data_IF_955718454010
#
_entry.id   IF_955718454010
#
_cell.length_a   1.000
_cell.length_b   1.000
_cell.length_c   1.000
_cell.angle_alpha   90.00
_cell.angle_beta   90.00
_cell.angle_gamma   90.00
#
_symmetry.space_group_name_H-M   'P 1'
#
loop_
_entity.id
_entity.type
_entity.pdbx_description
1 polymer ?
#
# COMPACT_ATOMS: atom_id res chain seq x y z
N UNK A 1 -11.56 -7.44 8.84
CA UNK A 1 -10.83 -7.12 9.75
C UNK A 1 -10.62 -8.39 10.65
N UNK A 2 -9.46 -9.54 10.16
CA UNK A 2 -9.30 -10.74 10.07
C UNK A 2 -7.56 -10.37 11.25
N UNK A 3 -7.67 -10.44 12.07
CA UNK A 3 -6.31 -9.97 13.20
C UNK A 3 -6.71 -10.82 14.46
N UNK A 4 -5.22 -11.00 15.16
CA UNK A 4 -5.25 -11.79 16.61
C UNK A 4 -4.65 -10.76 17.38
N UNK A 5 -4.26 -9.78 16.77
CA UNK A 5 -4.05 -8.08 17.73
C UNK A 5 -4.98 -7.73 18.37
N UNK A 6 -5.07 -8.06 19.55
CA UNK A 6 -6.13 -7.25 21.09
C UNK A 6 -6.08 -5.90 20.74
N UNK A 7 -7.46 -5.41 20.59
CA UNK A 7 -7.76 -4.02 20.55
C UNK A 7 -7.70 -3.32 19.11
N UNK A 8 -7.14 -4.11 18.11
CA UNK A 8 -6.92 -3.47 17.06
C UNK A 8 -8.35 -2.98 15.98
N UNK A 9 -9.25 -4.03 16.04
CA UNK A 9 -10.38 -3.70 15.45
C UNK A 9 -11.17 -2.56 16.13
N UNK A 10 -11.20 -2.40 17.59
CA UNK A 10 -11.90 -1.59 18.56
C UNK A 10 -11.09 -0.47 17.87
N UNK A 11 -9.84 -0.28 17.77
CA UNK A 11 -9.23 1.46 17.75
C UNK A 11 -9.60 1.88 16.74
N UNK A 12 -9.58 0.81 15.15
CA UNK A 12 -10.13 1.09 14.20
C UNK A 12 -11.30 1.93 13.68
N UNK A 13 -12.48 0.79 14.60
CA UNK A 13 -13.63 1.36 14.83
C UNK A 13 -13.90 2.99 15.45
N UNK A 14 -13.18 3.33 16.42
CA UNK A 14 -13.45 4.45 17.16
C UNK A 14 -12.62 5.69 16.10
N UNK A 15 -11.47 5.14 15.62
CA UNK A 15 -11.33 6.05 14.61
C UNK A 15 -12.59 6.51 13.38
N UNK A 16 -13.24 5.39 13.17
CA UNK A 16 -13.92 5.01 12.04
C UNK A 16 -15.56 5.75 12.40
N UNK A 17 -15.90 6.43 14.14
CA UNK A 17 -16.47 6.87 14.55
C UNK A 17 -16.29 8.58 14.51
N UNK A 18 -14.91 8.88 14.77
CA UNK A 18 -14.09 10.44 14.79
C UNK A 18 -14.47 10.80 13.69
N UNK A 19 -14.39 9.74 12.40
CA UNK A 19 -14.79 10.34 11.03
C UNK A 19 -16.29 10.05 10.41
N UNK A 20 -16.88 9.78 11.27
CA UNK A 20 -18.49 9.60 10.99
C UNK A 20 -19.32 10.73 10.51
N UNK A 21 -18.91 11.88 11.26
CA UNK A 21 -19.81 13.37 10.77
C UNK A 21 -19.12 13.82 9.70
N UNK A 22 -17.60 13.63 9.25
CA UNK A 22 -17.01 14.24 8.57
C UNK A 22 -16.93 13.51 7.34
N UNK A 23 -16.75 12.49 7.10
CA UNK A 23 -16.57 11.47 6.24
C UNK A 23 -15.24 10.67 5.78
N UNK A 24 -14.64 10.89 4.24
CA UNK A 24 -13.08 10.95 4.16
C UNK A 24 -13.39 10.86 2.86
N UNK A 25 -12.55 11.77 1.94
CA UNK A 25 -12.24 11.68 0.77
C UNK A 25 -11.08 10.98 0.56
N UNK A 26 -11.06 10.40 -0.86
CA UNK A 26 -10.33 9.64 -1.32
C UNK A 26 -10.03 9.88 -2.99
N UNK A 27 -9.10 9.26 -3.11
CA UNK A 27 -8.47 9.09 -4.23
C UNK A 27 -7.59 8.35 -4.92
N UNK A 28 -7.84 7.77 -6.34
CA UNK A 28 -6.55 6.52 -6.32
C UNK A 28 -6.17 7.87 -7.51
N UNK A 29 -4.64 7.90 -7.68
CA UNK A 29 -4.13 9.03 -8.13
C UNK A 29 -3.03 8.36 -9.13
N UNK A 30 -2.49 7.26 -9.16
CA UNK A 30 -2.26 6.08 -10.21
C UNK A 30 -2.80 4.65 -10.08
N UNK A 31 -2.55 3.98 -11.03
CA UNK A 31 -2.77 2.28 -11.07
C UNK A 31 -1.66 2.29 -12.17
N UNK A 32 -0.68 0.88 -11.53
CA UNK A 32 -0.03 -0.04 -12.19
C UNK A 32 0.56 -0.98 -11.61
N UNK A 33 0.51 -2.45 -11.49
CA UNK A 33 1.13 -3.10 -11.24
C UNK A 33 2.77 -3.29 -12.00
N UNK A 34 3.93 -3.65 -11.56
CA UNK A 34 5.44 -3.51 -12.11
C UNK A 34 5.86 -5.11 -12.24
N UNK A 35 6.82 -5.30 -12.84
CA UNK A 35 7.55 -6.43 -13.27
C UNK A 35 9.11 -5.84 -13.38
N UNK A 36 10.05 -5.92 -13.15
CA UNK A 36 11.63 -5.71 -13.52
C UNK A 36 12.10 -6.32 -13.72
N UNK A 37 12.56 -7.19 -14.86
CA UNK A 37 13.36 -7.92 -15.46
C UNK A 37 14.81 -7.05 -15.13
N UNK A 38 15.86 -8.27 -15.41
CA UNK A 38 17.23 -7.81 -15.37
C UNK A 38 17.93 -8.81 -17.05
N UNK A 39 18.19 -7.67 -17.79
CA UNK A 39 19.11 -8.50 -18.72
C UNK A 39 20.59 -8.30 -18.93
N UNK A 40 21.29 -8.72 -19.57
CA UNK A 40 22.96 -8.05 -20.07
C UNK A 40 23.19 -8.33 -21.12
N UNK A 41 24.01 -7.85 -21.53
CA UNK A 41 24.66 -7.33 -22.93
C UNK A 41 26.52 -7.91 -23.10
N UNK A 42 26.99 -7.51 -23.81
CA UNK A 42 28.29 -7.94 -23.56
C UNK A 42 29.25 -7.09 -22.91
N UNK A 43 29.04 -5.82 -22.93
CA UNK A 43 29.76 -4.58 -22.83
C UNK A 43 28.21 -3.43 -22.16
N UNK A 44 28.56 -2.33 -21.50
CA UNK A 44 28.08 -1.17 -21.12
C UNK A 44 27.43 -0.45 -22.19
N UNK A 45 28.39 -0.73 -23.72
CA UNK A 45 27.71 0.84 -25.03
C UNK A 45 26.74 -0.06 -25.17
N UNK A 46 26.41 -1.41 -25.40
CA UNK A 46 25.82 -2.35 -26.16
C UNK A 46 24.09 -2.30 -25.18
N UNK A 47 24.39 -2.18 -24.08
CA UNK A 47 23.66 -1.81 -22.65
C UNK A 47 22.49 -0.60 -22.92
N UNK A 48 23.30 0.23 -22.97
CA UNK A 48 22.76 1.87 -23.78
C UNK A 48 22.53 1.78 -24.41
N UNK A 49 22.74 1.46 -25.72
CA UNK A 49 21.96 1.05 -26.76
C UNK A 49 20.75 0.48 -26.87
N UNK A 50 20.66 -0.39 -26.49
CA UNK A 50 18.95 -1.23 -25.80
C UNK A 50 18.44 0.17 -24.82
N UNK A 51 18.81 0.50 -24.13
CA UNK A 51 18.59 1.41 -23.13
C UNK A 51 17.49 2.91 -24.39
N UNK A 52 18.81 3.14 -24.74
CA UNK A 52 18.35 4.38 -25.62
C UNK A 52 17.15 3.89 -26.74
N UNK A 53 16.81 2.66 -26.97
CA UNK A 53 15.99 1.87 -27.97
C UNK A 53 14.90 1.87 -27.03
N UNK A 54 14.55 1.47 -26.34
CA UNK A 54 13.63 1.56 -25.17
C UNK A 54 12.70 2.75 -24.95
N UNK A 55 13.59 3.72 -25.04
CA UNK A 55 13.17 5.23 -24.76
C UNK A 55 12.23 6.05 -25.92
N UNK A 56 12.62 5.24 -26.87
CA UNK A 56 12.55 6.22 -28.25
C UNK A 56 10.77 5.71 -28.42
N UNK A 57 9.93 6.53 -28.33
CA UNK A 57 8.33 6.45 -28.46
C UNK A 57 7.83 5.73 -29.27
N UNK A 58 8.23 5.55 -30.75
CA UNK A 58 7.97 4.59 -31.87
C UNK A 58 8.02 3.06 -31.07
N UNK A 59 9.54 2.94 -30.07
CA UNK A 59 9.76 1.71 -30.27
C UNK A 59 8.89 1.06 -29.13
N UNK A 60 8.36 1.79 -28.21
CA UNK A 60 7.82 1.98 -27.02
C UNK A 60 6.49 1.05 -27.32
N UNK A 61 5.62 2.17 -28.60
CA UNK A 61 4.77 1.42 -29.18
C UNK A 61 4.61 0.20 -29.74
N UNK A 62 6.06 -0.59 -30.11
CA UNK A 62 5.85 -1.49 -30.85
C UNK A 62 6.28 -2.69 -29.79
N UNK A 63 6.44 -2.54 -28.40
CA UNK A 63 6.91 -3.24 -27.58
C UNK A 63 5.69 -2.92 -26.68
N UNK A 64 4.79 -2.02 -26.54
CA UNK A 64 3.43 -2.50 -25.75
C UNK A 64 2.77 -2.76 -26.62
N UNK A 65 2.45 -2.94 -27.77
CA UNK A 65 1.84 -3.94 -28.67
C UNK A 65 1.95 -4.80 -28.19
N UNK A 66 3.32 -5.76 -28.30
CA UNK A 66 3.63 -7.15 -27.81
C UNK A 66 2.63 -7.29 -26.50
N UNK A 67 3.47 -6.31 -25.57
CA UNK A 67 2.98 -6.57 -24.08
C UNK A 67 1.87 -6.79 -23.82
N UNK A 68 0.88 -5.72 -24.78
CA UNK A 68 -0.70 -5.64 -24.57
C UNK A 68 -1.77 -6.76 -25.37
N UNK A 69 -1.06 -7.66 -25.90
CA UNK A 69 -1.06 -8.43 -26.83
C UNK A 69 -1.87 -9.70 -26.34
N UNK A 70 -1.13 -10.32 -24.95
CA UNK A 70 -0.88 -11.24 -24.23
C UNK A 70 -2.23 -11.22 -23.12
N UNK A 71 -3.05 -10.16 -22.85
CA UNK A 71 -3.81 -10.24 -21.95
C UNK A 71 -5.06 -8.63 -22.83
N UNK A 72 -6.49 -9.59 -22.50
CA UNK A 72 -7.35 -8.19 -22.52
C UNK A 72 -7.37 -6.97 -21.70
N UNK A 73 -6.68 -6.98 -20.24
CA UNK A 73 -6.61 -6.18 -19.03
C UNK A 73 -5.19 -5.59 -19.41
N UNK A 74 -3.87 -6.41 -19.27
CA UNK A 74 -3.29 -5.77 -19.13
C UNK A 74 -2.44 -4.34 -20.02
N UNK A 75 -2.31 -3.42 -20.00
CA UNK A 75 -2.23 -2.10 -20.67
C UNK A 75 -0.77 -1.53 -20.38
N UNK A 76 0.26 -1.71 -21.07
CA UNK A 76 1.20 -1.04 -20.35
C UNK A 76 1.33 0.20 -20.92
N UNK A 77 1.79 0.90 -19.42
CA UNK A 77 1.84 2.41 -19.51
C UNK A 77 3.01 3.09 -19.55
N UNK A 78 3.96 2.72 -19.07
CA UNK A 78 4.98 3.13 -19.38
C UNK A 78 6.41 1.99 -19.02
N UNK A 79 7.56 2.36 -19.17
CA UNK A 79 8.92 1.64 -18.51
C UNK A 79 9.51 2.56 -18.14
N UNK A 80 10.26 1.98 -16.82
CA UNK A 80 11.28 3.19 -16.03
C UNK A 80 12.32 2.00 -16.44
N UNK A 81 13.25 2.52 -16.78
CA UNK A 81 15.02 1.92 -17.45
C UNK A 81 15.83 2.60 -16.49
N UNK A 82 16.94 1.50 -16.15
CA UNK A 82 17.81 1.70 -15.45
C UNK A 82 19.35 1.09 -15.98
N UNK A 83 20.43 1.31 -15.89
CA UNK A 83 21.45 0.80 -16.56
C UNK A 83 22.37 0.50 -14.84
N UNK A 84 23.15 -0.78 -14.95
CA UNK A 84 24.32 -0.95 -14.18
C UNK A 84 25.62 -1.92 -14.69
N UNK A 85 26.33 -0.84 -15.10
CA UNK A 85 27.44 -2.00 -15.81
C UNK A 85 26.81 -2.11 -17.35
N UNK A 86 26.87 -3.43 -17.65
CA UNK A 86 26.54 -4.65 -18.74
C UNK A 86 25.22 -5.14 -18.54
N UNK A 87 24.16 -4.48 -17.28
CA UNK A 87 23.20 -5.37 -16.73
C UNK A 87 22.28 -3.78 -17.16
N UNK A 88 21.11 -4.18 -17.73
CA UNK A 88 20.06 -3.13 -17.64
C UNK A 88 18.37 -3.66 -17.27
N UNK A 89 18.09 -3.23 -16.16
CA UNK A 89 17.24 -3.00 -15.46
C UNK A 89 15.61 -2.22 -15.80
N UNK A 90 14.51 -3.38 -16.60
CA UNK A 90 13.44 -2.78 -17.02
C UNK A 90 12.34 -2.79 -16.41
N UNK A 91 11.70 -1.89 -15.64
CA UNK A 91 10.64 -1.70 -14.82
C UNK A 91 9.66 -1.54 -15.75
N UNK A 92 8.12 -2.34 -16.12
CA UNK A 92 7.05 -2.61 -16.85
C UNK A 92 6.32 -2.49 -15.63
N UNK A 93 5.35 -1.36 -16.59
CA UNK A 93 4.40 -0.65 -15.28
C UNK A 93 2.46 -0.86 -16.02
N UNK A 94 2.16 -1.41 -15.57
CA UNK A 94 0.60 -1.36 -16.52
C UNK A 94 -0.57 -1.73 -15.34
N UNK A 95 -1.75 -1.40 -16.49
CA UNK A 95 -2.45 -1.70 -15.42
C UNK A 95 -3.22 -3.30 -16.03
N UNK A 96 -3.91 -3.18 -15.23
CA UNK A 96 -4.45 -4.99 -15.01
C UNK A 96 -5.89 -5.54 -14.52
N UNK A 97 -6.74 -4.40 -15.03
CA UNK A 97 -8.20 -4.48 -14.62
C UNK A 97 -8.59 -4.89 -12.73
N UNK A 98 -9.38 -5.99 -12.36
CA UNK A 98 -9.39 -5.62 -11.50
C UNK A 98 -8.54 -6.71 -10.53
N UNK A 99 -7.78 -7.72 -11.32
CA UNK A 99 -6.45 -8.30 -10.63
C UNK A 99 -5.75 -7.69 -10.34
N UNK A 100 -4.72 -7.87 -9.25
CA UNK A 100 -3.78 -7.60 -8.67
C UNK A 100 -2.58 -7.79 -9.64
N UNK A 101 -2.74 -8.76 -10.48
CA UNK A 101 -2.29 -9.21 -12.10
C UNK A 101 -0.52 -9.11 -12.22
N UNK A 102 -0.12 -9.63 -11.08
CA UNK A 102 1.60 -10.44 -10.76
C UNK A 102 1.37 -11.49 -12.17
N UNK A 103 0.54 -12.59 -12.18
CA UNK A 103 1.05 -13.49 -12.98
C UNK A 103 0.87 -12.76 -15.08
N UNK A 104 -0.09 -11.51 -15.08
CA UNK A 104 -0.63 -10.83 -16.04
C UNK A 104 1.20 -9.99 -16.30
N UNK A 105 1.63 -9.68 -15.47
CA UNK A 105 2.32 -8.75 -16.10
C UNK A 105 4.03 -9.27 -16.29
N UNK A 106 3.85 -10.73 -15.61
CA UNK A 106 4.81 -12.04 -15.94
C UNK A 106 5.26 -12.24 -17.21
N UNK A 107 3.62 -12.33 -17.63
CA UNK A 107 3.85 -13.40 -19.01
C UNK A 107 3.57 -11.71 -20.30
N UNK A 108 3.16 -10.71 -20.06
CA UNK A 108 3.35 -9.31 -21.13
C UNK A 108 5.01 -9.40 -20.74
N UNK A 109 5.56 -9.18 -19.68
CA UNK A 109 7.06 -9.00 -19.84
C UNK A 109 7.65 -9.83 -20.59
N UNK A 110 7.82 -11.09 -20.37
CA UNK A 110 8.61 -12.33 -20.65
C UNK A 110 8.70 -11.82 -22.53
N UNK A 111 6.99 -12.14 -23.52
CA UNK A 111 6.68 -11.90 -24.36
C UNK A 111 7.57 -10.56 -25.47
N UNK A 112 7.67 -9.54 -24.30
CA UNK A 112 7.68 -8.01 -24.71
C UNK A 112 9.52 -8.38 -24.84
N UNK A 113 10.29 -9.61 -23.50
CA UNK A 113 11.65 -9.35 -23.69
C UNK A 113 11.63 -10.25 -25.13
N UNK A 114 11.25 -11.15 -25.26
CA UNK A 114 11.56 -12.35 -26.64
C UNK A 114 11.31 -11.16 -27.80
N UNK A 115 10.78 -10.27 -27.75
CA UNK A 115 10.25 -9.47 -29.14
C UNK A 115 11.61 -8.48 -29.03
N UNK A 116 12.37 -7.95 -28.18
CA UNK A 116 13.26 -6.56 -28.10
C UNK A 116 14.52 -7.93 -28.48
N UNK A 117 14.43 -9.24 -27.67
CA UNK A 117 15.60 -9.97 -28.19
C UNK A 117 15.73 -10.47 -29.75
N UNK A 118 14.60 -10.04 -30.58
CA UNK A 118 14.99 -10.14 -32.13
C UNK A 118 15.94 -8.95 -32.44
N UNK A 119 15.70 -7.70 -31.63
CA UNK A 119 16.65 -6.56 -31.97
C UNK A 119 17.57 -6.30 -31.70
N UNK A 120 18.14 -7.36 -30.70
CA UNK A 120 19.00 -7.11 -29.56
C UNK A 120 19.53 -8.80 -29.71
N UNK A 121 20.01 -9.40 -30.70
CA UNK A 121 20.51 -10.80 -30.12
C UNK A 121 21.37 -11.18 -29.22
N UNK A 122 22.34 -10.45 -28.80
CA UNK A 122 23.26 -10.28 -27.70
C UNK A 122 22.65 -10.23 -26.39
N UNK A 123 21.21 -9.89 -26.40
CA UNK A 123 20.76 -9.66 -25.00
C UNK A 123 20.83 -11.00 -24.74
N UNK A 124 21.13 -11.26 -23.32
CA UNK A 124 20.64 -12.15 -22.78
C UNK A 124 19.66 -11.97 -21.63
N UNK A 125 18.70 -12.68 -21.15
CA UNK A 125 17.16 -12.58 -20.44
C UNK A 125 18.21 -13.07 -18.97
N UNK A 126 18.42 -12.82 -17.80
CA UNK A 126 19.33 -13.41 -16.43
C UNK A 126 17.88 -13.94 -16.08
N UNK A 127 16.73 -13.13 -15.77
CA UNK A 127 15.73 -13.42 -14.71
C UNK A 127 14.46 -12.10 -15.19
N UNK A 128 13.27 -12.39 -15.39
CA UNK A 128 11.75 -11.69 -15.10
C UNK A 128 11.79 -11.24 -14.08
N UNK A 129 12.44 -11.35 -13.17
CA UNK A 129 12.59 -10.45 -11.78
C UNK A 129 13.93 -10.28 -11.29
N UNK A 130 14.43 -9.48 -11.63
CA UNK A 130 15.64 -8.43 -11.32
C UNK A 130 15.52 -7.52 -9.92
N UNK A 131 14.69 -7.40 -8.94
CA UNK A 131 14.19 -6.90 -7.61
C UNK A 131 14.05 -5.45 -8.49
N UNK A 132 14.03 -5.52 -9.69
CA UNK A 132 13.58 -4.08 -9.77
C UNK A 132 12.06 -3.23 -9.98
N UNK A 133 11.22 -4.80 -9.25
CA UNK A 133 9.98 -4.76 -9.61
C UNK A 133 8.82 -3.46 -8.31
N UNK A 134 9.34 -3.94 -7.24
CA UNK A 134 10.03 -4.37 -6.34
C UNK A 134 8.66 -5.40 -5.67
N UNK A 135 8.92 -6.68 -5.55
CA UNK A 135 7.80 -7.26 -5.06
C UNK A 135 8.52 -7.83 -3.70
N UNK A 136 7.83 -7.14 -2.40
CA UNK A 136 7.87 -8.21 -1.40
C UNK A 136 8.88 -7.88 -0.50
N UNK A 137 9.74 -7.00 -1.22
CA UNK A 137 10.69 -6.64 -0.40
C UNK A 137 10.65 -5.06 -0.45
N UNK A 138 11.22 -4.18 0.51
CA UNK A 138 11.05 -2.55 0.87
C UNK A 138 12.24 -2.16 -0.07
N UNK A 139 11.75 -1.13 -0.70
CA UNK A 139 12.40 -0.98 -2.09
C UNK A 139 11.90 1.10 -2.46
N UNK A 140 12.80 1.64 -1.97
CA UNK A 140 12.07 3.13 -2.74
C UNK A 140 11.82 3.38 -3.98
N UNK A 141 12.03 2.29 -4.59
CA UNK A 141 11.28 2.85 -6.29
C UNK A 141 10.22 2.48 -6.18
N UNK A 142 9.29 1.93 -5.41
CA UNK A 142 7.93 1.79 -4.61
C UNK A 142 7.62 2.82 -4.32
N UNK A 143 8.60 3.62 -3.65
CA UNK A 143 7.54 5.02 -2.22
C UNK A 143 7.83 5.60 -3.65
N UNK A 144 8.58 6.14 -4.40
CA UNK A 144 9.22 7.36 -5.37
C UNK A 144 8.35 7.10 -6.11
N UNK A 145 8.30 5.83 -6.99
CA UNK A 145 8.00 5.98 -9.00
C UNK A 145 6.28 5.24 -8.38
N UNK A 146 5.68 4.46 -7.60
CA UNK A 146 4.16 3.73 -6.98
C UNK A 146 4.76 2.13 -7.23
N UNK A 147 3.82 1.64 -7.13
CA UNK A 147 3.35 0.18 -7.37
C UNK A 147 2.20 -0.45 -7.23
N UNK A 148 1.03 -1.02 -8.22
CA UNK A 148 -0.21 -1.05 -7.81
C UNK A 148 -0.99 0.01 -8.05
N UNK A 149 -1.89 0.53 -6.91
CA UNK A 149 -2.39 1.38 -6.78
C UNK A 149 -2.02 2.32 -5.77
N UNK A 150 -1.53 3.80 -6.12
CA UNK A 150 -1.43 4.76 -5.46
C UNK A 150 -2.46 5.48 -4.80
N UNK A 151 -2.93 5.77 -3.47
CA UNK A 151 -3.94 6.06 -3.03
C UNK A 151 -4.24 7.42 -2.21
N UNK A 152 -4.84 8.78 -2.13
CA UNK A 152 -3.85 9.40 -0.79
C UNK A 152 -6.08 9.75 -0.56
N UNK A 153 -5.69 9.57 0.56
CA UNK A 153 -7.28 9.90 1.76
C UNK A 153 -6.76 10.99 2.59
N UNK A 154 -7.89 11.71 2.52
CA UNK A 154 -8.07 13.21 3.67
C UNK A 154 -9.39 13.27 4.41
N UNK A 155 -8.89 14.13 5.48
CA UNK A 155 -10.19 14.11 6.60
C UNK A 155 -10.27 15.41 7.11
N UNK A 156 -11.48 16.32 7.69
CA UNK A 156 -11.07 17.30 7.93
C UNK A 156 -12.22 16.74 9.61
N UNK A 157 -11.59 16.71 10.79
CA UNK A 157 -12.09 16.25 12.00
C UNK A 157 -12.23 17.72 12.83
N UNK A 158 -13.21 17.88 13.13
CA UNK A 158 -14.04 18.77 14.00
C UNK A 158 -13.58 18.78 15.22
N UNK A 159 -12.65 19.68 16.05
CA UNK A 159 -12.83 20.08 17.60
C UNK A 159 -13.39 19.21 18.35
N UNK A 160 -14.86 19.28 18.40
CA UNK A 160 -15.81 18.41 19.76
C UNK A 160 -15.36 17.15 19.29
N UNK A 161 -14.84 16.64 17.92
CA UNK A 161 -14.66 15.09 18.11
C UNK A 161 -13.54 14.39 18.44
N UNK A 162 -12.66 15.58 18.12
CA UNK A 162 -11.20 15.60 18.46
C UNK A 162 -11.51 15.12 19.91
N UNK A 163 -11.93 16.47 20.88
CA UNK A 163 -12.15 16.21 22.56
C UNK A 163 -13.23 15.12 22.93
N UNK A 164 -14.30 14.64 22.76
CA UNK A 164 -15.17 13.84 22.92
C UNK A 164 -14.93 12.41 22.64
N UNK A 165 -14.33 12.42 21.18
CA UNK A 165 -14.19 10.98 20.74
C UNK A 165 -12.51 10.71 20.90
N UNK A 166 -11.98 11.06 20.76
CA UNK A 166 -10.73 10.57 20.52
C UNK A 166 -9.53 11.38 21.74
N UNK A 167 -10.05 11.97 22.86
CA UNK A 167 -10.05 12.05 23.72
C UNK A 167 -8.22 12.91 23.87
N UNK A 168 -8.44 13.68 23.19
CA UNK A 168 -6.89 14.72 22.78
C UNK A 168 -7.27 16.41 22.48
N UNK A 169 -6.21 16.94 22.19
CA UNK A 169 -6.50 18.19 21.25
C UNK A 169 -5.89 17.88 19.82
N UNK A 170 -5.88 18.94 18.98
CA UNK A 170 -5.68 18.85 17.34
C UNK A 170 -3.98 19.37 17.92
N UNK A 171 -3.61 20.41 18.81
CA UNK A 171 -2.48 20.52 19.05
C UNK A 171 -1.50 19.52 19.63
N UNK A 172 -1.92 18.75 20.28
CA UNK A 172 -1.16 17.10 20.58
C UNK A 172 -1.20 16.81 19.46
N UNK A 173 -1.90 16.06 18.72
CA UNK A 173 -2.21 15.22 17.60
C UNK A 173 -0.90 15.67 16.61
N UNK A 174 -1.12 16.58 16.50
CA UNK A 174 -0.03 17.45 15.19
C UNK A 174 1.57 17.40 15.84
N UNK A 175 1.54 17.46 16.92
CA UNK A 175 3.21 17.41 17.85
C UNK A 175 3.25 16.03 17.47
N UNK A 176 2.53 14.83 17.94
CA UNK A 176 2.81 13.63 17.84
C UNK A 176 2.87 13.20 16.81
N UNK A 177 2.60 13.59 15.68
CA UNK A 177 2.74 13.47 14.25
C UNK A 177 3.89 13.54 13.89
N UNK A 178 4.60 14.55 13.89
CA UNK A 178 5.69 15.50 13.45
C UNK A 178 6.80 14.81 14.31
N UNK A 179 6.58 14.43 15.50
CA UNK A 179 7.96 14.27 16.25
C UNK A 179 7.66 12.51 16.06
N UNK A 180 6.67 12.03 15.55
CA UNK A 180 6.76 10.56 15.87
C UNK A 180 6.81 10.26 14.31
N UNK A 181 6.03 10.47 13.49
CA UNK A 181 5.97 9.70 11.98
C UNK A 181 6.41 10.44 11.21
N UNK A 182 7.36 11.79 11.73
CA UNK A 182 8.16 12.44 10.35
C UNK A 182 9.30 12.59 11.06
N UNK A 183 9.93 13.17 12.17
CA UNK A 183 11.30 13.44 12.70
C UNK A 183 11.44 11.78 13.25
N UNK A 184 10.87 11.47 14.37
CA UNK A 184 11.51 9.99 14.33
C UNK A 184 11.68 8.74 13.63
N UNK A 185 10.56 9.02 12.58
CA UNK A 185 11.37 8.18 11.29
C UNK A 185 11.80 8.22 10.44
N UNK A 186 12.64 9.43 10.39
CA UNK A 186 13.53 10.58 9.61
C UNK A 186 14.71 9.87 10.43
N UNK A 187 15.04 10.20 11.84
CA UNK A 187 16.09 9.50 12.74
C UNK A 187 15.84 7.86 12.86
N UNK A 188 15.40 7.39 12.46
CA UNK A 188 15.02 5.70 12.16
C UNK A 188 15.71 5.61 10.56
N UNK A 189 15.73 6.01 9.85
CA UNK A 189 16.31 5.87 8.55
C UNK A 189 15.14 4.97 7.78
N UNK A 190 14.08 5.49 7.68
CA UNK A 190 12.78 4.54 7.46
C UNK A 190 12.62 5.29 5.81
N UNK A 191 12.38 4.70 5.06
CA UNK A 191 11.92 4.85 3.75
C UNK A 191 10.40 4.21 3.52
N UNK A 192 9.35 4.86 3.40
CA UNK A 192 8.27 4.95 3.23
C UNK A 192 7.16 4.52 4.59
N UNK A 193 7.67 4.45 5.30
CA UNK A 193 7.20 4.42 6.64
C UNK A 193 6.93 5.46 8.23
N UNK A 194 6.58 6.35 7.63
CA UNK A 194 5.85 7.73 7.71
C UNK A 194 5.03 7.78 8.64
N UNK A 195 4.22 6.59 9.19
CA UNK A 195 2.89 6.63 9.93
C UNK A 195 3.50 6.04 11.07
N UNK A 196 2.50 5.53 11.75
CA UNK A 196 1.93 4.68 13.18
C UNK A 196 2.35 3.57 12.93
N UNK A 197 0.65 2.79 12.32
CA UNK A 197 0.76 1.59 12.17
C UNK A 197 0.13 1.01 11.08
N UNK A 198 0.46 2.03 9.94
CA UNK A 198 -0.77 1.32 8.44
C UNK A 198 -0.65 -0.22 8.40
N UNK A 199 0.42 -0.53 8.50
CA UNK A 199 0.61 -2.64 8.03
C UNK A 199 0.02 -2.62 9.21
N UNK A 200 -0.82 -2.72 10.19
CA UNK A 200 -1.83 -3.53 11.23
C UNK A 200 -3.26 -3.50 10.36
N UNK A 201 -3.40 -2.23 9.81
CA UNK A 201 -4.56 -2.22 9.02
C UNK A 201 -4.92 -2.84 7.95
N UNK A 202 -3.72 -2.82 6.82
CA UNK A 202 -3.42 -3.16 5.75
C UNK A 202 -3.55 -5.18 5.75
N UNK A 203 -2.95 -5.71 6.75
CA UNK A 203 -2.77 -6.59 6.83
C UNK A 203 -3.79 -7.55 7.48
N UNK A 204 -4.59 -6.79 8.38
CA UNK A 204 -5.82 -7.11 8.62
C UNK A 204 -7.12 -7.12 7.47
N UNK A 205 -7.10 -6.36 6.78
CA UNK A 205 -7.62 -6.17 5.24
C UNK A 205 -7.45 -7.67 4.41
N UNK A 206 -6.12 -7.41 4.27
CA UNK A 206 -5.36 -8.46 3.41
C UNK A 206 -5.99 -9.47 3.75
N UNK A 207 -5.99 -10.07 4.77
CA UNK A 207 -6.08 -11.58 5.06
C UNK A 207 -7.72 -11.30 4.93
N UNK A 208 -8.24 -10.83 5.63
CA UNK A 208 -9.36 -10.42 5.36
C UNK A 208 -10.40 -11.01 4.32
N UNK A 209 -9.62 -10.22 3.02
CA UNK A 209 -10.28 -10.20 1.69
C UNK A 209 -9.78 -10.94 0.64
N UNK A 210 -8.71 -12.09 1.08
CA UNK A 210 -8.04 -12.91 0.44
C UNK A 210 -6.90 -12.06 -0.90
N UNK A 211 -6.12 -11.36 -0.23
CA UNK A 211 -5.31 -10.42 -0.48
C UNK A 211 -3.66 -11.19 -0.33
N UNK A 212 -2.65 -11.11 -0.93
CA UNK A 212 -1.28 -11.72 -0.30
C UNK A 212 -0.41 -10.86 0.77
N UNK A 213 -0.85 -11.13 1.68
CA UNK A 213 -0.43 -10.75 3.04
C UNK A 213 0.87 -10.44 2.70
N UNK A 214 2.38 -11.04 2.18
CA UNK A 214 3.66 -10.87 1.80
C UNK A 214 3.70 -9.52 1.30
N UNK A 215 2.63 -8.98 0.30
CA UNK A 215 2.66 -7.74 -0.12
C UNK A 215 2.78 -6.37 0.67
N UNK A 216 2.23 -6.65 2.15
CA UNK A 216 2.32 -6.12 2.98
C UNK A 216 3.70 -5.04 3.17
N UNK A 217 4.48 -5.57 2.90
CA UNK A 217 6.28 -4.65 2.64
C UNK A 217 5.82 -3.64 2.09
N UNK A 218 5.19 -4.00 1.15
CA UNK A 218 4.84 -2.66 -0.07
C UNK A 218 4.03 -2.24 0.55
N UNK A 219 2.89 -2.45 0.25
CA UNK A 219 1.55 -2.04 0.61
C UNK A 219 1.27 -1.75 1.97
N UNK A 220 1.60 -1.19 2.48
CA UNK A 220 2.16 -0.51 3.92
C UNK A 220 2.73 0.84 3.90
N UNK A 221 3.22 0.98 2.78
CA UNK A 221 4.24 2.25 2.55
C UNK A 221 3.40 3.60 2.75
N UNK A 222 3.06 4.43 3.95
CA UNK A 222 2.15 5.54 4.00
C UNK A 222 2.84 6.32 4.96
N UNK A 223 2.37 7.47 4.45
CA UNK A 223 2.58 8.98 4.84
C UNK A 223 1.65 9.57 5.38
N UNK A 224 1.38 10.09 6.70
CA UNK A 224 0.81 10.18 7.54
C UNK A 224 0.67 11.68 7.98
N UNK A 225 0.06 12.73 7.43
CA UNK A 225 0.24 13.83 7.64
C UNK A 225 -1.17 14.78 8.53
N UNK A 226 -0.43 15.86 9.43
CA UNK A 226 -1.94 16.60 10.59
C UNK A 226 -1.35 17.86 10.27
N UNK A 227 -2.32 19.21 10.15
CA UNK A 227 -1.58 19.79 10.66
C UNK A 227 -3.50 20.75 11.23
N UNK A 228 -3.55 22.00 11.86
CA UNK A 228 -4.67 22.75 12.50
C UNK A 228 -5.38 23.46 10.51
N UNK A 229 -6.82 23.09 11.08
CA UNK A 229 -7.29 23.46 9.63
C UNK A 229 -8.46 23.93 10.66
N UNK A 230 -8.67 25.08 9.09
CA UNK A 230 -10.11 26.27 9.69
C UNK A 230 -9.37 27.85 10.00
N UNK A 231 -10.43 28.97 9.79
CA UNK A 231 -9.49 30.03 10.10
C UNK A 231 -9.19 29.99 11.64
N UNK A 232 -9.83 29.42 12.65
CA UNK A 232 -9.16 29.18 14.01
C UNK A 232 -8.41 28.35 14.48
N UNK A 233 -8.00 27.43 13.97
CA UNK A 233 -7.22 25.91 13.74
C UNK A 233 -7.50 25.20 14.65
N UNK A 234 -8.85 25.03 14.98
CA UNK A 234 -9.44 24.61 15.94
C UNK A 234 -9.51 22.81 15.85
N UNK A 235 -9.94 22.91 14.36
CA UNK A 235 -9.58 21.62 13.72
C UNK A 235 -8.70 21.00 13.32
N UNK A 236 -8.91 19.16 13.29
CA UNK A 236 -7.89 18.88 12.41
C UNK A 236 -7.87 18.25 11.00
N UNK A 237 -6.75 18.79 10.44
CA UNK A 237 -7.04 18.36 8.94
C UNK A 237 -6.05 16.91 8.69
N UNK A 238 -6.32 15.91 8.42
CA UNK A 238 -5.48 14.79 7.94
C UNK A 238 -5.69 13.78 7.43
N UNK A 239 -4.46 13.73 6.85
CA UNK A 239 -4.35 12.85 5.41
C UNK A 239 -3.50 11.51 5.26
N UNK A 240 -3.33 10.86 4.50
CA UNK A 240 -2.80 9.69 4.23
C UNK A 240 -2.54 9.28 3.03
N UNK A 241 -0.95 9.02 2.34
CA UNK A 241 -0.60 8.97 1.28
C UNK A 241 0.16 7.41 1.38
N UNK A 242 -0.48 6.53 0.53
CA UNK A 242 0.12 5.12 0.13
C UNK A 242 0.38 5.10 -1.37
N UNK A 243 1.82 5.23 -1.65
CA UNK A 243 1.95 5.30 -3.47
C UNK A 243 1.99 3.66 -3.52
N UNK A 244 1.88 2.89 -3.06
CA UNK A 244 2.21 1.44 -3.16
C UNK A 244 1.41 0.21 -2.90
N UNK A 245 -0.08 0.46 -3.28
CA UNK A 245 -0.94 -0.62 -2.48
C UNK A 245 -1.20 -1.69 -3.65
N UNK A 246 -0.93 -2.65 -3.32
CA UNK A 246 -0.92 -3.85 -4.48
C UNK A 246 -2.29 -4.54 -3.91
N UNK A 247 -3.07 -4.77 -4.62
CA UNK A 247 -4.51 -5.45 -4.67
C UNK A 247 -5.44 -5.51 -5.62
N UNK A 248 -6.13 -6.42 -5.06
CA UNK A 248 -6.96 -7.19 -6.59
C UNK A 248 -8.14 -7.72 -5.85
N UNK A 249 -9.42 -7.47 -6.81
CA UNK A 249 -10.63 -8.31 -6.04
C UNK A 249 -10.95 -9.65 -7.22
N UNK A 250 -10.10 -9.77 -8.22
CA UNK A 250 -9.98 -11.14 -8.87
C UNK A 250 -8.95 -11.69 -8.61
N UNK A 251 -8.87 -13.53 -8.88
CA UNK A 251 -7.59 -14.32 -8.59
C UNK A 251 -6.88 -14.17 -7.61
N UNK A 252 -5.93 -15.20 -7.26
CA UNK A 252 -5.60 -15.70 -5.78
C UNK A 252 -6.40 -16.19 -4.91
N UNK A 253 -6.39 -15.62 -3.23
CA UNK A 253 -7.05 -15.53 -2.41
C UNK A 253 -8.95 -15.44 -2.87
N UNK A 254 -8.91 -14.36 -3.20
CA UNK A 254 -10.07 -13.52 -3.58
C UNK A 254 -10.85 -14.59 -4.24
N UNK A 255 -10.89 -15.68 -4.35
CA UNK A 255 -11.88 -17.19 -5.18
C UNK A 255 -12.05 -17.83 -4.00
N UNK A 256 -11.81 -18.04 -2.89
CA UNK A 256 -12.32 -18.44 -1.95
C UNK A 256 -13.65 -17.88 -0.88
N UNK A 257 -14.54 -18.72 -0.57
CA UNK A 257 -15.50 -18.43 -0.27
C UNK A 257 -15.82 -17.54 0.54
N UNK A 258 -15.43 -17.67 1.93
CA UNK A 258 -14.77 -16.85 2.77
C UNK A 258 -14.26 -15.71 2.52
N UNK A 259 -13.73 -15.51 1.78
CA UNK A 259 -12.19 -14.12 1.60
C UNK A 259 -13.48 -13.28 0.76
N UNK A 260 -14.01 -14.39 -0.38
CA UNK A 260 -15.34 -13.54 -1.39
C UNK A 260 -16.53 -12.95 -0.42
N UNK A 261 -16.85 -13.75 0.62
CA UNK A 261 -17.68 -12.87 1.56
C UNK A 261 -17.58 -11.63 2.11
N UNK A 262 -16.02 -11.31 2.32
CA UNK A 262 -15.48 -10.23 2.61
C UNK A 262 -15.72 -8.99 1.74
N UNK A 263 -15.08 -9.63 0.62
CA UNK A 263 -14.81 -8.55 -0.92
C UNK A 263 -16.61 -7.95 -0.71
N UNK A 264 -17.62 -8.82 -0.65
CA UNK A 264 -19.19 -8.80 -1.11
C UNK A 264 -20.07 -7.63 -0.07
N UNK A 265 -19.32 -7.62 1.16
CA UNK A 265 -19.64 -7.06 2.58
C UNK A 265 -18.88 -5.16 1.49
N UNK A 266 -17.90 -5.45 1.21
CA UNK A 266 -17.61 -3.60 0.80
C UNK A 266 -18.21 -3.09 -0.72
N UNK A 267 -18.90 -4.59 -1.36
CA UNK A 267 -19.66 -4.27 -2.38
C UNK A 267 -18.54 -4.24 -3.76
N UNK A 268 -17.22 -4.63 -3.80
CA UNK A 268 -16.11 -4.88 -4.47
C UNK A 268 -15.71 -6.48 -4.78
N UNK A 269 -16.69 -7.21 -4.72
CA UNK A 269 -16.26 -8.48 -5.27
C UNK A 269 -16.08 -8.98 -6.75
N UNK A 270 -15.44 -9.80 -7.13
CA UNK A 270 -14.76 -10.13 -8.25
C UNK A 270 -14.59 -8.53 -9.64
N UNK A 271 -14.42 -9.08 -10.79
CA UNK A 271 -14.43 -8.01 -11.72
C UNK A 271 -15.77 -7.18 -11.93
N UNK A 272 -15.36 -5.61 -12.67
CA UNK A 272 -16.23 -4.67 -12.71
C UNK A 272 -16.07 -4.89 -14.47
N UNK A 273 -17.26 -5.40 -14.73
CA UNK A 273 -17.53 -5.33 -16.65
C UNK A 273 -17.70 -3.98 -17.32
N UNK A 274 -18.58 -2.87 -16.68
CA UNK A 274 -18.29 -1.81 -17.32
C UNK A 274 -16.76 -1.02 -17.10
N UNK A 275 -16.31 -0.85 -15.75
CA UNK A 275 -15.16 -0.13 -16.27
C UNK A 275 -14.11 -1.04 -15.36
N UNK A 276 -13.62 -1.48 -16.11
CA UNK A 276 -12.37 -2.42 -15.72
C UNK A 276 -11.28 -1.79 -14.72
N UNK A 277 -11.35 -2.76 -13.25
CA UNK A 277 -10.27 -1.89 -12.36
C UNK A 277 -10.90 -1.44 -11.51
N UNK A 278 -12.25 -0.80 -11.38
CA UNK A 278 -12.74 0.16 -10.58
C UNK A 278 -12.81 -0.84 -9.08
N UNK A 279 -13.50 -1.84 -9.08
CA UNK A 279 -13.70 -2.65 -7.77
C UNK A 279 -12.54 -2.61 -6.84
N UNK A 280 -11.19 -2.68 -7.46
CA UNK A 280 -9.87 -3.16 -7.18
C UNK A 280 -9.30 -1.52 -6.71
N UNK A 281 -9.58 -0.63 -7.52
CA UNK A 281 -9.20 0.97 -6.63
C UNK A 281 -10.59 1.52 -5.91
N UNK A 282 -11.60 1.18 -5.84
CA UNK A 282 -12.28 0.96 -4.79
C UNK A 282 -11.89 0.31 -3.46
N UNK A 283 -11.27 -0.57 -3.43
CA UNK A 283 -10.90 -1.70 -2.63
C UNK A 283 -9.49 -1.06 -2.04
N UNK A 284 -8.72 -0.27 -2.57
CA UNK A 284 -7.71 0.23 -2.51
C UNK A 284 -8.22 1.50 -1.85
N UNK A 285 -9.46 2.43 -2.02
CA UNK A 285 -9.76 3.54 -1.27
C UNK A 285 -10.00 3.19 -0.18
N UNK A 286 -10.68 1.91 0.11
CA UNK A 286 -11.35 1.48 1.66
C UNK A 286 -10.23 1.39 2.60
N UNK A 287 -8.78 0.46 1.78
CA UNK A 287 -7.81 0.36 2.43
C UNK A 287 -7.24 1.55 2.69
N UNK A 288 -6.87 2.68 2.55
CA UNK A 288 -6.16 3.95 2.69
C UNK A 288 -7.39 4.89 3.92
N UNK A 289 -8.30 4.97 3.73
CA UNK A 289 -9.58 5.10 4.29
C UNK A 289 -9.44 4.47 5.83
N UNK A 290 -9.46 3.15 6.00
CA UNK A 290 -9.47 2.52 7.23
C UNK A 290 -8.02 2.70 7.58
N UNK A 291 -6.44 3.02 6.91
CA UNK A 291 -5.84 3.14 7.33
C UNK A 291 -5.64 5.03 8.42
N UNK A 292 -5.94 5.69 7.59
CA UNK A 292 -6.57 6.77 8.13
C UNK A 292 -7.19 6.52 9.50
N UNK A 293 -8.26 6.16 9.42
CA UNK A 293 -9.16 5.68 10.88
C UNK A 293 -8.05 5.25 11.96
N UNK A 294 -7.31 4.10 11.44
CA UNK A 294 -6.42 3.51 12.47
C UNK A 294 -5.44 4.62 13.03
N UNK A 295 -5.24 5.40 12.28
CA UNK A 295 -3.73 6.16 12.24
C UNK A 295 -4.18 7.18 13.24
N UNK A 296 -5.34 7.90 13.23
CA UNK A 296 -6.35 8.87 13.64
C UNK A 296 -6.58 8.28 15.17
N UNK A 297 -6.89 7.27 15.20
CA UNK A 297 -6.88 6.47 16.81
C UNK A 297 -6.24 6.44 17.49
N UNK A 298 -4.96 5.66 16.47
CA UNK A 298 -3.17 5.22 18.05
C UNK A 298 -2.41 6.67 17.90
N UNK A 299 -2.69 7.14 17.21
CA UNK A 299 -2.12 8.71 17.45
C UNK A 299 -2.75 9.82 18.57
N UNK A 300 -4.07 9.53 18.61
CA UNK A 300 -4.66 9.90 19.47
C UNK A 300 -4.65 8.80 20.93
N UNK A 301 -4.28 8.14 20.67
CA UNK A 301 -3.97 7.17 22.13
C UNK A 301 -3.06 7.09 22.75
N UNK A 302 -1.54 7.88 21.97
CA UNK A 302 -0.10 7.98 21.93
C UNK A 302 -0.28 9.53 22.83
N UNK A 303 -1.19 10.37 21.92
CA UNK A 303 -1.08 11.63 22.87
C UNK A 303 -1.77 12.06 24.15
N UNK A 304 -2.37 11.21 24.21
CA UNK A 304 -3.18 11.16 25.38
C UNK A 304 -2.38 10.26 26.37
N UNK A 305 -1.63 9.48 26.17
CA UNK A 305 -0.85 8.47 27.27
C UNK A 305 -1.70 7.21 27.86
N UNK A 306 -2.27 7.08 26.60
CA UNK A 306 -3.43 5.58 26.80
C UNK A 306 -2.96 4.72 26.41
N UNK A 307 -1.81 4.55 25.67
CA UNK A 307 -1.46 3.01 24.68
C UNK A 307 -1.72 1.38 25.81
N UNK A 308 -0.62 2.40 27.08
CA UNK A 308 -0.24 1.48 27.91
C UNK A 308 -1.72 0.48 28.49
N UNK A 309 -2.49 1.30 28.82
CA UNK A 309 -3.88 0.89 29.66
C UNK A 309 -4.78 0.25 28.51
N UNK A 310 -4.68 0.73 27.36
CA UNK A 310 -5.46 0.20 26.67
C UNK A 310 -5.23 -1.06 26.23
N UNK A 311 -3.82 -1.10 25.46
CA UNK A 311 -3.66 -2.39 25.74
C UNK A 311 -3.39 -3.73 26.86
N UNK A 312 -3.17 -3.58 27.98
CA UNK A 312 -2.97 -4.53 29.13
C UNK A 312 -4.50 -4.81 29.60
N UNK A 313 -5.82 -4.02 29.28
CA UNK A 313 -7.14 -4.34 29.42
C UNK A 313 -7.84 -5.52 27.99
N UNK A 314 -7.17 -5.38 27.04
CA UNK A 314 -7.39 -6.15 25.94
C UNK A 314 -6.49 -6.90 25.31
N UNK A 315 -5.69 -6.94 25.50
CA UNK A 315 -4.36 -7.75 24.89
C UNK A 315 -3.55 -8.98 25.85
N UNK A 316 -3.98 -9.02 27.14
CA UNK A 316 -3.38 -9.41 28.08
C UNK A 316 -5.22 -10.86 28.35
N UNK A 317 -5.14 -11.82 28.30
CA UNK A 317 -5.85 -13.18 29.12
C UNK A 317 -5.68 -12.71 30.24
N UNK A 318 -6.86 -12.46 31.02
CA UNK A 318 -7.03 -12.14 32.63
C UNK A 318 -7.24 -14.01 33.30
N UNK A 319 -6.35 -14.87 32.19
CA UNK A 319 -6.73 -16.17 32.76
C UNK A 319 -5.19 -16.03 33.71
N UNK A 320 -4.22 -15.22 33.54
CA UNK A 320 -3.08 -15.37 34.62
C UNK A 320 -3.13 -14.60 35.86
N UNK A 321 -3.98 -13.82 36.16
CA UNK A 321 -4.10 -12.47 37.39
C UNK A 321 -4.77 -12.90 38.23
N UNK A 322 -5.32 -14.21 38.45
CA UNK A 322 -6.08 -15.14 40.12
C UNK A 322 -5.54 -15.82 40.36
N UNK A 323 -4.04 -15.29 40.61
CA UNK A 323 -3.36 -16.36 42.01
C UNK A 323 -2.03 -15.86 42.57
N UNK A 324 -2.42 -14.53 43.21
CA UNK A 324 -1.06 -14.01 43.88
C UNK A 324 -2.20 -13.27 45.37
N UNK A 325 -3.04 -13.99 46.03
CA UNK A 325 -3.09 -13.47 47.21
C UNK A 325 -2.76 -14.80 48.07
N UNK A 326 -1.34 -14.65 48.37
CA UNK A 326 -1.05 -14.99 49.79
C UNK A 326 -1.27 -14.28 51.18
N UNK A 327 -2.23 -14.12 51.50
CA UNK A 327 -2.08 -14.66 53.52
C UNK A 327 -1.60 -13.67 54.43
N UNK A 328 -2.45 -13.17 54.57
CA UNK A 328 -1.79 -12.63 55.74
C UNK A 328 -1.82 -13.79 57.23
N UNK A 329 -0.87 -13.87 57.94
CA UNK A 329 -0.57 -15.30 58.95
C UNK A 329 0.31 -14.78 59.94
N UNK A 330 -0.57 -14.39 61.23
CA UNK A 330 0.03 -14.35 62.49
C UNK A 330 0.73 -13.03 62.76
#
# INVERSE_FOLDING_TARGET
MATTEGCLVASTNRGSRALLKCGVSSRVVADGMTRGPVVRFPNMSRASEAMTWLRNPQNFELLKASFDSTSRYARLSKLHVRIAGRHLFIRFIAQTGDAMGMNMLSKGTEISLNFVKQHFPDMEILSLSGNFCADKKPAAVNWIEGRGKSVVAEAIVPADVVESVLKTSVQALVDVNITKNLIGSAVAGSIGGFNAHAANIVTAIFIATGQDPAQNVGSSNCITLMEPWGEDGNDLYISCSMPSIEIGTVGGGTTLSPQSACLDMLGVKGSNDENPGENACTLARIVCGTVLAGELSLMSALAAGHLVRSHLRHNRSSVNVTKTNCSEGS
#
